data_IF_526127298219
#
_entry.id   IF_526127298219
#
_cell.length_a   1.000
_cell.length_b   1.000
_cell.length_c   1.000
_cell.angle_alpha   90.00
_cell.angle_beta   90.00
_cell.angle_gamma   90.00
#
_symmetry.space_group_name_H-M   'P 1'
#
loop_
_entity.id
_entity.type
_entity.pdbx_description
1 polymer ?
#
# COMPACT_ATOMS: atom_id res chain seq x y z
N UNK A 1 -65.64 15.53 19.24
CA UNK A 1 -65.51 14.54 18.20
C UNK A 1 -64.11 14.58 18.45
N UNK A 2 -63.79 13.83 18.34
CA UNK A 2 -61.89 12.84 18.85
C UNK A 2 -61.45 12.19 17.94
N UNK A 3 -60.74 12.67 16.63
CA UNK A 3 -60.12 11.88 15.80
C UNK A 3 -58.97 11.43 16.05
N UNK A 4 -58.41 10.53 16.08
CA UNK A 4 -57.34 9.89 16.49
C UNK A 4 -56.51 9.29 15.29
N UNK A 5 -55.34 9.73 15.23
CA UNK A 5 -55.06 10.05 13.51
C UNK A 5 -53.36 8.24 14.62
N UNK A 6 -53.74 7.27 14.18
CA UNK A 6 -52.66 6.23 13.94
C UNK A 6 -51.56 6.06 13.03
N UNK A 7 -50.56 6.48 13.91
CA UNK A 7 -48.72 6.35 13.39
C UNK A 7 -48.77 5.27 13.10
N UNK A 8 -48.18 4.59 11.45
CA UNK A 8 -47.75 3.42 11.06
C UNK A 8 -45.77 3.81 11.70
N UNK A 9 -45.32 2.72 12.41
CA UNK A 9 -44.37 2.49 12.00
C UNK A 9 -43.79 2.10 11.00
N UNK A 10 -42.75 2.34 10.57
CA UNK A 10 -42.23 1.64 9.19
C UNK A 10 -40.55 1.29 9.59
N UNK A 11 -41.08 -0.60 9.77
CA UNK A 11 -39.63 -0.92 10.22
C UNK A 11 -38.39 -1.15 8.79
N UNK A 12 -37.84 -0.36 8.92
CA UNK A 12 -36.76 -0.20 7.70
C UNK A 12 -35.65 -1.22 8.26
N UNK A 13 -36.15 -2.72 7.44
CA UNK A 13 -34.71 -3.83 7.44
C UNK A 13 -33.70 -3.41 6.45
N UNK A 14 -32.86 -3.04 7.57
CA UNK A 14 -31.07 -2.59 6.60
C UNK A 14 -30.69 -3.97 6.13
N UNK A 15 -30.96 -4.44 4.84
CA UNK A 15 -30.24 -5.26 4.21
C UNK A 15 -28.62 -5.06 4.23
N UNK A 16 -28.06 -5.75 5.38
CA UNK A 16 -26.82 -5.99 5.08
C UNK A 16 -25.88 -6.51 3.57
N UNK A 17 -25.25 -5.92 3.24
CA UNK A 17 -24.69 -6.13 2.21
C UNK A 17 -23.82 -7.13 2.54
N UNK A 18 -23.55 -8.29 2.11
CA UNK A 18 -22.86 -9.46 1.99
C UNK A 18 -21.45 -9.04 0.84
N UNK A 19 -20.63 -8.72 1.65
CA UNK A 19 -19.48 -8.05 0.42
C UNK A 19 -19.27 -9.61 0.16
N UNK A 20 -18.86 -10.09 -1.37
CA UNK A 20 -18.50 -10.92 -1.89
C UNK A 20 -16.70 -11.26 -1.47
N UNK A 21 -16.28 -12.54 -0.96
CA UNK A 21 -14.98 -12.70 -1.03
C UNK A 21 -14.30 -11.89 -1.99
N UNK A 22 -13.12 -11.71 -1.75
CA UNK A 22 -12.32 -11.35 -2.58
C UNK A 22 -11.41 -12.47 -3.48
N UNK A 23 -11.68 -12.44 -4.79
CA UNK A 23 -11.04 -13.48 -5.10
C UNK A 23 -9.69 -12.98 -5.36
N UNK A 24 -8.58 -14.38 -4.64
CA UNK A 24 -7.16 -14.49 -4.80
C UNK A 24 -6.87 -14.17 -6.76
N UNK A 25 -5.92 -13.92 -7.20
CA UNK A 25 -5.45 -13.08 -8.62
C UNK A 25 -5.74 -14.71 -8.87
N UNK A 26 -6.56 -14.86 -10.02
CA UNK A 26 -7.15 -16.42 -10.66
C UNK A 26 -5.51 -16.20 -11.90
N UNK A 27 -5.07 -17.19 -11.49
CA UNK A 27 -4.14 -17.96 -12.43
C UNK A 27 -4.71 -18.07 -14.02
N UNK A 28 -3.74 -17.17 -14.55
CA UNK A 28 -4.28 -17.62 -16.12
C UNK A 28 -4.12 -19.06 -16.91
N UNK A 29 -5.25 -19.55 -17.58
CA UNK A 29 -5.01 -20.90 -17.63
C UNK A 29 -3.80 -20.87 -18.71
N UNK A 30 -3.42 -22.60 -18.85
CA UNK A 30 -2.28 -22.62 -20.14
C UNK A 30 -2.67 -22.37 -21.21
N UNK A 31 -3.79 -22.40 -21.66
CA UNK A 31 -4.21 -21.46 -22.72
C UNK A 31 -4.06 -20.10 -23.35
N UNK A 32 -4.53 -19.69 -22.28
CA UNK A 32 -4.43 -18.11 -22.15
C UNK A 32 -2.68 -17.45 -22.06
N UNK A 33 -1.70 -18.58 -21.67
CA UNK A 33 -0.59 -18.30 -21.44
C UNK A 33 0.32 -19.00 -22.76
N UNK A 34 -0.22 -19.74 -23.88
CA UNK A 34 0.51 -20.37 -24.75
C UNK A 34 0.99 -19.64 -26.07
N UNK A 35 1.36 -18.47 -26.27
CA UNK A 35 1.38 -17.26 -26.44
C UNK A 35 2.91 -16.71 -25.43
N UNK A 36 3.06 -16.58 -24.72
CA UNK A 36 3.86 -15.91 -23.53
C UNK A 36 5.16 -16.38 -23.18
N UNK A 37 5.79 -17.57 -23.14
CA UNK A 37 7.00 -18.00 -22.59
C UNK A 37 6.70 -17.58 -21.35
N UNK A 38 7.99 -17.00 -20.96
CA UNK A 38 7.75 -16.73 -18.79
C UNK A 38 6.70 -16.85 -18.23
N UNK A 39 5.58 -17.37 -17.01
CA UNK A 39 4.36 -17.28 -16.71
C UNK A 39 5.00 -17.30 -15.42
N UNK A 40 4.67 -16.32 -14.77
CA UNK A 40 5.18 -16.49 -12.84
C UNK A 40 4.34 -17.13 -12.65
N UNK A 41 5.33 -17.98 -10.94
CA UNK A 41 4.31 -19.17 -10.29
C UNK A 41 3.07 -17.98 -9.91
N UNK A 42 2.49 -19.37 -8.80
CA UNK A 42 1.34 -18.29 -7.74
C UNK A 42 2.23 -17.64 -6.27
N UNK A 43 3.84 -18.11 -6.22
CA UNK A 43 4.43 -17.75 -5.23
C UNK A 43 5.34 -16.61 -5.47
N UNK A 44 5.63 -16.43 -6.69
CA UNK A 44 6.40 -15.39 -7.46
C UNK A 44 5.31 -14.21 -7.54
N UNK A 45 3.93 -14.89 -8.25
CA UNK A 45 2.85 -13.61 -8.10
C UNK A 45 2.31 -12.95 -6.57
N UNK A 46 2.37 -14.28 -5.39
CA UNK A 46 2.10 -13.19 -4.30
C UNK A 46 2.96 -12.62 -3.85
N UNK A 47 3.72 -12.98 -3.90
CA UNK A 47 5.29 -12.06 -3.63
C UNK A 47 4.79 -10.80 -4.06
N UNK A 48 4.93 -10.81 -5.37
CA UNK A 48 5.00 -9.27 -6.02
C UNK A 48 3.34 -8.61 -5.39
N UNK A 49 2.63 -9.32 -5.40
CA UNK A 49 1.46 -8.34 -4.66
C UNK A 49 0.84 -8.02 -3.56
N UNK A 50 2.13 -8.40 -2.66
CA UNK A 50 2.11 -8.08 -1.12
C UNK A 50 3.06 -6.89 -1.33
N UNK A 51 4.06 -6.61 -2.30
CA UNK A 51 4.85 -5.42 -2.61
C UNK A 51 3.71 -4.44 -2.64
N UNK A 52 3.42 -4.64 -3.99
CA UNK A 52 1.83 -3.89 -4.62
C UNK A 52 1.22 -3.27 -3.45
N UNK A 53 0.75 -4.12 -2.88
CA UNK A 53 -0.55 -3.37 -1.59
C UNK A 53 0.18 -2.47 -0.68
N UNK A 54 1.45 -3.09 -0.35
CA UNK A 54 1.91 -2.44 0.90
C UNK A 54 2.09 -0.78 -0.06
N UNK A 55 2.89 -0.68 -1.08
CA UNK A 55 3.43 0.60 -2.02
C UNK A 55 2.16 1.45 -1.97
N UNK A 56 0.78 0.30 -2.28
CA UNK A 56 -0.27 1.79 -2.37
C UNK A 56 -1.12 2.15 -1.16
N UNK A 57 -0.57 1.34 -0.24
CA UNK A 57 -0.84 1.87 1.34
C UNK A 57 0.04 3.20 1.54
N UNK A 58 0.84 3.14 1.40
CA UNK A 58 2.04 4.07 1.75
C UNK A 58 1.71 5.26 0.89
N UNK A 59 1.18 5.08 0.13
CA UNK A 59 1.01 6.80 -1.12
C UNK A 59 -0.20 7.01 -0.30
N UNK A 60 -1.27 6.27 -0.16
CA UNK A 60 -2.72 6.27 0.46
C UNK A 60 -2.42 7.14 1.89
N UNK A 61 -1.27 6.56 3.02
CA UNK A 61 -1.39 7.17 3.92
C UNK A 61 -0.43 8.32 4.04
N UNK A 62 1.04 8.26 3.02
CA UNK A 62 1.72 9.51 2.52
C UNK A 62 0.66 10.94 2.88
N UNK A 63 -0.70 10.48 1.47
CA UNK A 63 -1.44 11.56 1.72
C UNK A 63 -2.05 11.87 2.47
N UNK A 64 -2.41 10.87 3.39
CA UNK A 64 -3.47 11.66 4.61
C UNK A 64 -2.59 12.18 5.72
N UNK A 65 -0.96 12.01 5.94
CA UNK A 65 -0.31 12.72 6.61
C UNK A 65 -0.09 13.85 5.90
N UNK A 66 0.14 14.29 4.46
CA UNK A 66 0.23 15.46 3.99
C UNK A 66 -0.55 16.23 4.09
N UNK A 67 -2.04 15.97 3.98
CA UNK A 67 -3.23 16.89 4.03
C UNK A 67 -3.40 17.54 5.92
N UNK A 68 -2.85 16.59 6.51
CA UNK A 68 -3.27 16.71 8.19
C UNK A 68 -1.87 17.25 8.91
N UNK A 69 -0.94 17.13 8.28
CA UNK A 69 0.32 17.45 9.18
C UNK A 69 0.53 19.06 9.80
N UNK A 70 0.63 19.50 10.65
CA UNK A 70 0.88 20.81 11.16
C UNK A 70 2.09 21.08 12.45
N UNK A 71 2.48 21.94 12.41
CA UNK A 71 3.42 22.13 13.31
C UNK A 71 4.85 23.06 12.84
N UNK A 72 6.28 23.09 13.51
CA UNK A 72 7.58 23.58 12.81
C UNK A 72 8.01 22.63 11.68
N UNK A 73 8.56 22.78 11.16
CA UNK A 73 8.69 22.81 9.43
C UNK A 73 8.02 22.30 8.67
N UNK A 74 6.55 22.65 8.92
CA UNK A 74 5.40 21.72 8.36
C UNK A 74 5.52 22.71 6.40
N UNK A 75 6.16 23.24 6.14
CA UNK A 75 6.70 23.31 4.65
C UNK A 75 7.93 22.00 3.90
N UNK A 76 8.92 21.81 4.94
CA UNK A 76 9.69 21.06 4.24
C UNK A 76 9.29 19.70 4.50
N UNK A 77 8.40 19.47 5.49
CA UNK A 77 7.98 17.87 5.79
C UNK A 77 6.55 17.58 4.90
N UNK A 78 5.57 18.88 4.61
CA UNK A 78 5.01 18.64 3.90
C UNK A 78 5.29 18.50 2.26
N UNK A 79 6.19 18.89 1.82
CA UNK A 79 7.10 18.51 0.37
C UNK A 79 7.56 17.40 0.14
N UNK A 80 8.59 16.60 1.37
CA UNK A 80 9.24 15.38 1.66
C UNK A 80 7.88 14.59 1.79
N UNK A 81 6.59 14.54 2.08
CA UNK A 81 5.78 13.89 1.65
C UNK A 81 5.28 13.57 0.50
N UNK A 82 5.21 14.27 -0.45
CA UNK A 82 5.45 14.18 -1.59
C UNK A 82 5.74 13.61 -3.26
N UNK A 83 7.23 13.83 -2.32
CA UNK A 83 8.46 12.89 -3.09
C UNK A 83 8.07 11.90 -2.59
N UNK A 84 7.77 10.75 -1.58
CA UNK A 84 7.63 9.95 -0.62
C UNK A 84 6.25 9.07 -1.70
N UNK A 85 5.46 9.81 -2.11
CA UNK A 85 4.19 9.13 -2.48
C UNK A 85 4.16 9.48 -3.79
N UNK A 86 4.96 10.21 -4.49
CA UNK A 86 5.53 10.25 -6.00
C UNK A 86 5.95 8.72 -6.18
N UNK A 87 6.93 8.72 -5.98
CA UNK A 87 7.67 7.50 -5.71
C UNK A 87 6.93 5.94 -5.54
N UNK A 88 5.92 6.22 -4.21
CA UNK A 88 5.22 4.55 -3.92
C UNK A 88 4.66 4.71 -4.98
N UNK A 89 3.87 5.56 -5.37
CA UNK A 89 2.84 5.30 -6.85
C UNK A 89 3.78 4.63 -8.65
N UNK A 90 4.89 5.69 -8.18
CA UNK A 90 5.60 4.94 -9.77
C UNK A 90 5.66 3.43 -9.29
N UNK A 91 6.23 3.43 -8.18
CA UNK A 91 6.56 1.43 -7.66
C UNK A 91 5.51 0.71 -8.46
N UNK A 92 4.68 1.23 -7.68
CA UNK A 92 3.52 0.41 -7.21
C UNK A 92 2.97 0.21 -8.82
N UNK A 93 2.96 1.02 -9.76
CA UNK A 93 2.86 1.21 -11.03
C UNK A 93 3.87 0.04 -11.99
N UNK A 94 5.07 0.04 -11.48
CA UNK A 94 6.00 -0.25 -12.25
C UNK A 94 5.38 -1.83 -11.65
N UNK A 95 5.45 -2.05 -10.55
CA UNK A 95 4.80 -3.52 -9.95
C UNK A 95 3.89 -4.15 -10.25
N UNK A 96 2.88 -3.60 -10.46
CA UNK A 96 1.54 -4.05 -11.15
C UNK A 96 1.44 -4.08 -12.43
N UNK A 97 2.66 -3.26 -13.75
CA UNK A 97 3.13 -3.61 -14.74
C UNK A 97 3.57 -4.79 -14.59
N UNK A 98 5.28 -5.50 -14.35
CA UNK A 98 5.81 -6.35 -14.37
C UNK A 98 4.74 -7.07 -13.89
N UNK A 99 3.84 -7.79 -12.65
CA UNK A 99 2.56 -8.92 -12.76
C UNK A 99 2.22 -8.94 -13.73
N UNK A 100 1.55 -8.05 -14.67
CA UNK A 100 1.17 -7.82 -16.06
C UNK A 100 1.89 -8.86 -17.43
N UNK A 101 3.18 -8.22 -17.21
CA UNK A 101 4.08 -8.83 -18.03
C UNK A 101 4.63 -10.34 -17.70
N UNK A 102 3.94 -10.69 -16.68
CA UNK A 102 4.48 -12.03 -16.19
C UNK A 102 2.99 -12.80 -16.16
N UNK A 103 1.74 -12.29 -16.83
CA UNK A 103 0.82 -13.13 -16.49
C UNK A 103 -0.13 -13.16 -15.68
N UNK A 104 0.11 -12.32 -14.21
CA UNK A 104 -0.01 -12.23 -13.08
C UNK A 104 -0.98 -11.78 -13.21
N UNK A 105 -2.19 -11.14 -12.21
CA UNK A 105 -3.07 -10.78 -12.59
C UNK A 105 -2.48 -9.41 -11.20
N UNK A 106 -2.40 -8.32 -11.09
CA UNK A 106 -2.23 -7.15 -9.58
C UNK A 106 -3.76 -7.02 -9.41
N UNK A 107 -4.16 -6.79 -7.83
CA UNK A 107 -4.54 -6.30 -6.97
C UNK A 107 -5.00 -5.11 -6.75
N UNK A 108 -5.15 -3.86 -6.86
CA UNK A 108 -5.20 -2.94 -6.04
C UNK A 108 -6.34 -2.35 -5.65
N UNK A 109 -7.56 -3.11 -5.60
CA UNK A 109 -8.86 -2.74 -5.36
C UNK A 109 -8.38 -2.23 -3.63
N UNK A 110 -9.53 -1.19 -2.87
CA UNK A 110 -8.97 -0.58 -1.74
C UNK A 110 -9.67 -1.80 -1.02
N UNK A 111 -10.42 -2.42 -0.93
CA UNK A 111 -10.87 -3.50 -0.04
C UNK A 111 -9.90 -4.38 -0.07
N UNK A 112 -9.09 -4.88 -0.79
CA UNK A 112 -8.06 -5.90 -1.47
C UNK A 112 -6.87 -5.19 -0.32
N UNK A 113 -6.15 -4.10 -0.76
CA UNK A 113 -5.51 -3.13 0.04
C UNK A 113 -5.97 -2.78 1.60
N UNK A 114 -6.81 -2.41 1.69
CA UNK A 114 -7.03 -2.07 3.32
C UNK A 114 -7.05 -3.83 4.21
N UNK A 115 -7.67 -4.93 3.32
CA UNK A 115 -7.90 -6.17 4.17
C UNK A 115 -5.91 -6.83 4.12
N UNK A 116 -5.14 -6.31 3.24
CA UNK A 116 -3.96 -7.34 2.97
C UNK A 116 -2.90 -6.90 3.16
N UNK A 117 -2.63 -5.31 3.07
CA UNK A 117 -2.13 -4.54 3.77
C UNK A 117 -0.58 -4.74 4.93
N UNK A 118 0.37 -4.71 5.17
CA UNK A 118 1.25 -5.00 6.36
C UNK A 118 1.46 -3.43 7.37
N UNK A 119 1.08 -2.33 6.40
CA UNK A 119 1.45 -1.29 7.09
C UNK A 119 0.04 -1.09 8.20
N UNK A 120 0.35 -0.38 9.56
CA UNK A 120 -0.36 -0.28 10.63
C UNK A 120 -1.17 0.57 10.12
N UNK A 121 -2.45 0.98 11.41
CA UNK A 121 -3.51 2.12 10.42
C UNK A 121 -2.56 3.64 11.24
N UNK A 122 -3.16 4.48 10.31
CA UNK A 122 -2.65 5.93 10.36
C UNK A 122 -3.66 6.58 10.99
N UNK A 123 -3.33 7.72 11.77
CA UNK A 123 -3.74 7.83 12.86
C UNK A 123 -4.88 9.01 12.24
N UNK A 124 -6.17 9.40 12.94
CA UNK A 124 -6.77 10.57 12.14
C UNK A 124 -6.86 12.11 13.18
N UNK A 125 -7.09 12.89 12.25
CA UNK A 125 -7.15 14.87 12.63
C UNK A 125 -5.77 15.01 12.18
N UNK A 126 -5.20 15.98 12.87
CA UNK A 126 -4.34 16.67 12.94
C UNK A 126 -2.99 16.51 13.65
N UNK A 127 -2.09 16.12 13.19
CA UNK A 127 -0.97 15.38 13.56
C UNK A 127 0.49 16.08 13.52
N UNK A 128 1.27 16.46 14.64
CA UNK A 128 2.21 17.52 14.76
C UNK A 128 3.41 16.62 13.66
N UNK A 129 4.32 17.95 12.82
CA UNK A 129 5.30 17.26 12.26
C UNK A 129 6.08 16.23 13.39
N UNK A 130 6.42 16.32 14.16
CA UNK A 130 7.50 15.07 15.06
C UNK A 130 6.57 14.01 14.85
N UNK A 131 5.65 14.05 15.14
CA UNK A 131 5.27 12.50 15.03
C UNK A 131 4.44 11.98 13.56
N UNK A 132 4.23 12.85 12.69
CA UNK A 132 4.33 12.28 11.40
C UNK A 132 5.63 11.67 11.02
N UNK A 133 7.33 12.53 11.30
CA UNK A 133 7.99 11.83 10.98
C UNK A 133 8.51 10.21 11.59
N UNK A 134 7.77 10.35 12.59
CA UNK A 134 7.89 8.91 13.46
C UNK A 134 7.26 8.07 12.62
N UNK A 135 5.73 8.73 12.43
CA UNK A 135 4.63 7.63 11.44
C UNK A 135 4.81 7.12 10.00
N UNK A 136 5.62 8.22 9.84
CA UNK A 136 5.96 8.09 8.43
C UNK A 136 6.88 7.15 7.73
N UNK A 137 8.22 7.34 9.14
CA UNK A 137 9.36 6.34 8.83
C UNK A 137 9.00 5.04 9.68
N UNK A 138 7.68 4.54 10.26
CA UNK A 138 7.33 3.00 10.45
C UNK A 138 6.72 2.56 9.13
N UNK A 139 6.09 3.36 8.53
CA UNK A 139 5.33 2.61 7.66
C UNK A 139 6.58 2.38 5.98
N UNK A 140 7.36 3.20 5.94
CA UNK A 140 8.56 2.65 5.24
C UNK A 140 9.42 2.01 5.51
N UNK A 141 9.63 1.57 6.82
CA UNK A 141 10.31 0.71 7.30
C UNK A 141 9.52 -0.76 7.17
N UNK A 142 8.18 -1.05 7.13
CA UNK A 142 7.40 -1.62 6.96
C UNK A 142 7.22 -2.26 5.36
N UNK A 143 6.89 -1.49 4.77
CA UNK A 143 7.20 -1.51 3.38
C UNK A 143 8.39 -2.03 2.49
N UNK A 144 9.76 -1.90 3.25
CA UNK A 144 11.23 -2.28 3.11
C UNK A 144 11.50 -4.00 3.61
N UNK A 145 10.64 -4.06 4.54
CA UNK A 145 10.18 -5.12 5.01
C UNK A 145 9.47 -6.49 4.48
N UNK A 146 8.76 -5.73 3.67
CA UNK A 146 8.28 -6.89 2.99
C UNK A 146 8.87 -6.90 1.78
N UNK A 147 9.52 -6.06 1.09
CA UNK A 147 10.58 -6.10 0.20
C UNK A 147 11.45 -7.26 0.02
N UNK A 148 12.20 -7.05 1.36
CA UNK A 148 12.92 -7.67 1.84
C UNK A 148 12.89 -9.18 2.40
N UNK A 149 11.60 -9.21 3.07
CA UNK A 149 10.77 -10.71 2.81
C UNK A 149 10.63 -11.80 2.10
N UNK A 150 10.20 -10.90 1.20
CA UNK A 150 10.00 -11.25 -0.43
C UNK A 150 11.48 -11.84 -1.39
N UNK A 151 12.46 -10.95 -1.40
CA UNK A 151 13.37 -10.93 -2.10
C UNK A 151 13.93 -11.73 -2.72
N UNK A 152 14.52 -13.03 -2.22
CA UNK A 152 15.09 -14.41 -2.00
C UNK A 152 14.07 -15.28 -2.84
N UNK A 153 13.12 -15.37 -2.81
CA UNK A 153 12.15 -16.20 -3.49
C UNK A 153 11.99 -15.74 -4.85
N UNK A 154 11.74 -13.98 -4.52
CA UNK A 154 11.51 -13.25 -5.78
C UNK A 154 13.17 -13.82 -6.89
N UNK A 155 14.19 -13.19 -6.44
CA UNK A 155 15.36 -13.45 -7.24
C UNK A 155 15.62 -14.95 -7.83
N UNK A 156 15.09 -16.29 -6.99
CA UNK A 156 15.12 -17.33 -7.11
C UNK A 156 14.83 -17.69 -8.53
N UNK A 157 13.51 -17.40 -8.69
CA UNK A 157 12.60 -17.10 -10.08
C UNK A 157 12.70 -16.20 -11.04
N UNK A 158 12.79 -15.40 -10.74
CA UNK A 158 12.68 -13.89 -11.57
C UNK A 158 13.85 -12.84 -11.42
N UNK A 159 14.91 -13.15 -11.66
CA UNK A 159 16.03 -11.96 -11.25
C UNK A 159 15.97 -10.25 -11.74
N UNK A 160 15.00 -10.81 -12.42
CA UNK A 160 14.51 -8.39 -13.15
C UNK A 160 13.46 -8.36 -12.35
N UNK A 161 12.84 -8.70 -12.03
CA UNK A 161 11.43 -8.70 -10.66
C UNK A 161 12.37 -8.17 -9.42
N UNK A 162 13.78 -8.97 -8.82
CA UNK A 162 14.51 -8.47 -8.03
C UNK A 162 15.03 -7.55 -8.33
N UNK A 163 15.47 -7.10 -9.33
CA UNK A 163 16.21 -5.49 -9.83
C UNK A 163 15.15 -4.28 -9.70
N UNK A 164 13.74 -4.72 -9.61
CA UNK A 164 12.91 -3.64 -9.42
C UNK A 164 12.61 -3.23 -7.69
N UNK A 165 12.73 -4.71 -6.86
CA UNK A 165 12.66 -5.05 -5.86
C UNK A 165 13.75 -4.08 -5.14
N UNK A 166 15.45 -4.07 -5.62
CA UNK A 166 16.52 -3.46 -5.59
C UNK A 166 16.15 -1.96 -5.90
N UNK A 167 15.67 -1.38 -6.80
CA UNK A 167 15.63 -0.34 -7.08
C UNK A 167 14.65 0.32 -5.82
N UNK A 168 13.16 0.03 -5.24
CA UNK A 168 12.54 0.04 -4.44
C UNK A 168 13.15 0.45 -2.97
N UNK A 169 13.73 -0.81 -2.50
CA UNK A 169 14.71 -0.79 -1.65
C UNK A 169 15.42 0.80 -1.40
N UNK A 170 16.51 0.67 -2.29
CA UNK A 170 17.57 1.74 -2.78
C UNK A 170 16.24 3.37 -1.82
N UNK A 171 15.64 3.58 -2.68
CA UNK A 171 14.64 4.71 -2.60
C UNK A 171 14.02 4.83 -1.27
N UNK A 172 13.31 3.60 -0.72
CA UNK A 172 12.54 3.92 0.61
C UNK A 172 13.38 3.58 1.70
N UNK A 173 14.75 2.90 1.66
CA UNK A 173 15.69 3.09 2.64
C UNK A 173 16.39 4.80 2.25
N UNK A 174 16.54 5.30 1.72
CA UNK A 174 16.75 6.74 1.52
C UNK A 174 16.21 7.99 2.43
N UNK A 175 14.75 7.18 1.54
CA UNK A 175 13.40 8.12 2.52
C UNK A 175 13.58 7.86 4.29
N UNK A 176 13.46 6.97 4.20
CA UNK A 176 13.56 6.33 5.87
C UNK A 176 14.23 7.10 6.56
N UNK A 177 15.88 6.82 6.30
CA UNK A 177 16.94 7.77 6.85
C UNK A 177 16.69 9.17 6.72
N UNK A 178 16.29 9.57 5.33
CA UNK A 178 15.98 11.41 5.47
C UNK A 178 14.99 11.59 6.39
N UNK A 179 13.61 10.89 6.46
CA UNK A 179 12.94 11.20 7.33
C UNK A 179 13.16 11.22 9.11
N UNK A 180 13.61 9.86 8.97
CA UNK A 180 14.05 9.66 10.85
C UNK A 180 14.81 10.55 11.24
N UNK A 181 16.06 11.00 10.32
CA UNK A 181 16.96 12.24 10.76
C UNK A 181 16.27 13.24 11.48
N UNK A 182 15.09 13.83 11.10
CA UNK A 182 14.33 15.12 11.68
C UNK A 182 14.20 14.96 13.31
N UNK A 183 13.98 13.90 13.70
CA UNK A 183 13.76 13.84 15.05
C UNK A 183 14.94 13.00 15.75
N UNK A 184 16.18 12.81 15.18
CA UNK A 184 17.28 12.33 15.83
C UNK A 184 18.09 13.57 16.25
N UNK A 185 18.37 13.27 17.85
CA UNK A 185 19.20 13.79 18.31
C UNK A 185 20.69 13.18 18.11
N UNK A 186 22.04 14.08 17.94
CA UNK A 186 23.29 13.67 17.35
C UNK A 186 23.62 13.02 18.92
N UNK A 187 24.34 11.56 18.71
CA UNK A 187 25.36 11.03 19.54
C UNK A 187 26.56 11.91 19.91
N UNK A 188 26.77 12.26 21.27
CA UNK A 188 27.87 12.94 21.68
C UNK A 188 28.91 11.83 22.07
#
# INVERSE_FOLDING_TARGET
MVTTATKKTQTSTSTRNKRRPARSGAELTKEQNAESGFTASAELSENLQKVLVDLIELASQGKQAHWNVVGKNFRDTHRQLDEIIEAAREFSDTVAERMRALHALPDGRSDTVAETTTLPEFPQGEIDTAEVVDLVTERLEATIGTCRDVHDAVDEEDPTSADILHAILEKLEQFAWMVSAENRVPAT
#
